data_IF_444985716820
#
_entry.id   IF_444985716820
#
_cell.length_a   1.000
_cell.length_b   1.000
_cell.length_c   1.000
_cell.angle_alpha   90.00
_cell.angle_beta   90.00
_cell.angle_gamma   90.00
#
_symmetry.space_group_name_H-M   'P 1'
#
loop_
_entity.id
_entity.type
_entity.pdbx_description
1 polymer ?
#
# COMPACT_ATOMS: atom_id res chain seq x y z
N UNK A 1 -15.47 -19.72 18.50
CA UNK A 1 -14.63 -18.78 17.72
C UNK A 1 -13.10 -19.41 18.06
N UNK A 2 -12.85 -20.59 19.14
CA UNK A 2 -11.65 -20.90 19.72
C UNK A 2 -11.01 -21.67 18.90
N UNK A 3 -11.08 -22.40 17.36
CA UNK A 3 -10.65 -23.30 16.58
C UNK A 3 -9.66 -22.73 15.65
N UNK A 4 -9.84 -21.39 15.72
CA UNK A 4 -8.96 -20.47 14.52
C UNK A 4 -7.84 -19.83 15.50
N UNK A 5 -7.33 -19.59 16.61
CA UNK A 5 -7.05 -18.53 17.18
C UNK A 5 -5.13 -19.45 17.29
N UNK A 6 -5.53 -21.07 17.63
CA UNK A 6 -3.93 -21.43 17.45
C UNK A 6 -3.25 -21.27 16.21
N UNK A 7 -4.21 -20.98 15.11
CA UNK A 7 -4.05 -21.40 13.54
C UNK A 7 -3.27 -20.10 13.59
N UNK A 8 -3.87 -18.69 13.84
CA UNK A 8 -3.36 -16.83 13.87
C UNK A 8 -2.14 -17.17 14.86
N UNK A 9 -1.68 -17.91 15.79
CA UNK A 9 -0.63 -17.25 16.77
C UNK A 9 0.06 -18.36 16.15
N UNK A 10 -0.09 -19.32 15.77
CA UNK A 10 1.28 -20.43 15.32
C UNK A 10 1.77 -20.41 14.15
N UNK A 11 1.07 -19.84 13.07
CA UNK A 11 1.20 -19.07 11.75
C UNK A 11 1.54 -17.48 12.08
N UNK A 12 1.05 -16.89 12.54
CA UNK A 12 1.79 -15.48 12.70
C UNK A 12 2.78 -15.34 13.46
N UNK A 13 3.53 -15.86 13.94
CA UNK A 13 4.72 -16.07 14.72
C UNK A 13 6.22 -16.29 13.78
N UNK A 14 5.66 -16.92 12.43
CA UNK A 14 6.76 -17.13 11.42
C UNK A 14 6.99 -16.09 10.76
N UNK A 15 8.71 -15.24 10.58
CA UNK A 15 8.41 -14.27 10.01
C UNK A 15 8.45 -13.96 8.45
N UNK A 16 8.75 -15.61 8.02
CA UNK A 16 8.38 -14.89 6.65
C UNK A 16 7.31 -14.99 6.00
N UNK A 17 5.78 -15.38 6.78
CA UNK A 17 4.66 -14.92 6.53
C UNK A 17 4.17 -13.86 7.16
N UNK A 18 4.80 -13.27 8.20
CA UNK A 18 4.18 -12.02 8.45
C UNK A 18 4.57 -11.20 7.07
N UNK A 19 6.12 -11.10 6.63
CA UNK A 19 6.36 -10.38 5.64
C UNK A 19 6.17 -10.56 4.59
N UNK A 20 5.50 -11.63 3.47
CA UNK A 20 4.56 -11.83 2.79
C UNK A 20 3.16 -11.35 3.00
N UNK A 21 2.77 -11.31 4.34
CA UNK A 21 1.34 -10.79 4.80
C UNK A 21 1.52 -9.50 4.83
N UNK A 22 2.69 -8.99 5.33
CA UNK A 22 2.80 -7.34 4.95
C UNK A 22 3.35 -6.86 3.68
N UNK A 23 3.95 -7.55 2.73
CA UNK A 23 4.22 -7.53 1.22
C UNK A 23 2.69 -7.50 1.13
N UNK A 24 2.04 -8.19 1.07
CA UNK A 24 0.54 -8.79 -0.03
C UNK A 24 -0.19 -7.43 0.52
N UNK A 25 -0.50 -7.02 1.86
CA UNK A 25 -1.11 -5.79 2.54
C UNK A 25 -0.78 -4.44 1.55
N UNK A 26 0.55 -4.46 1.68
CA UNK A 26 1.62 -3.41 0.91
C UNK A 26 1.06 -2.86 -0.42
N UNK A 27 1.17 -3.89 -1.18
CA UNK A 27 0.62 -4.06 -2.40
C UNK A 27 -0.72 -3.65 -2.62
N UNK A 28 -1.72 -3.67 -1.39
CA UNK A 28 -3.05 -3.78 -1.65
C UNK A 28 -3.47 -2.53 -1.28
N UNK A 29 -2.62 -2.31 -0.25
CA UNK A 29 -2.45 -0.62 0.06
C UNK A 29 -2.26 0.55 -0.91
N UNK A 30 -1.43 0.20 -2.00
CA UNK A 30 -0.98 0.98 -3.00
C UNK A 30 -2.18 0.68 -4.33
N UNK A 31 -2.72 -0.45 -4.41
CA UNK A 31 -3.85 -0.48 -5.43
C UNK A 31 -4.89 0.96 -4.56
N UNK A 32 -5.45 0.64 -3.58
CA UNK A 32 -6.14 1.53 -2.75
C UNK A 32 -5.64 2.82 -3.08
N UNK A 33 -4.26 3.24 -2.46
CA UNK A 33 -3.84 4.59 -2.65
C UNK A 33 -4.31 4.90 -4.58
N UNK A 34 -3.81 4.23 -5.21
CA UNK A 34 -3.90 4.71 -6.95
C UNK A 34 -5.55 5.32 -7.26
N UNK A 35 -6.43 4.12 -6.47
CA UNK A 35 -7.78 3.79 -6.90
C UNK A 35 -8.54 5.28 -6.73
N UNK A 36 -8.29 5.55 -5.27
CA UNK A 36 -8.65 6.90 -4.65
C UNK A 36 -7.59 8.09 -5.48
N UNK A 37 -6.56 8.58 -5.55
CA UNK A 37 -6.03 9.50 -6.39
C UNK A 37 -7.03 9.50 -7.85
N UNK A 38 -7.15 8.41 -8.62
CA UNK A 38 -7.64 8.18 -9.74
C UNK A 38 -9.27 8.75 -9.53
N UNK A 39 -10.10 8.21 -8.66
CA UNK A 39 -11.52 8.70 -7.92
C UNK A 39 -11.57 10.41 -7.89
N UNK A 40 -10.53 10.59 -7.20
CA UNK A 40 -10.63 12.21 -6.19
C UNK A 40 -10.45 13.34 -7.44
N UNK A 41 -9.13 12.62 -8.44
CA UNK A 41 -8.59 13.89 -9.37
C UNK A 41 -9.34 13.85 -10.25
N UNK A 42 -10.63 12.83 -10.54
CA UNK A 42 -10.92 12.12 -11.51
C UNK A 42 -12.42 13.14 -11.22
N UNK A 43 -12.50 13.31 -10.59
CA UNK A 43 -13.70 14.35 -9.67
C UNK A 43 -13.39 15.48 -9.77
N UNK A 44 -12.13 15.86 -9.46
CA UNK A 44 -11.18 17.37 -9.39
C UNK A 44 -11.44 17.88 -10.90
N UNK A 45 -10.68 16.91 -11.88
CA UNK A 45 -10.76 17.38 -12.80
C UNK A 45 -11.74 17.46 -14.19
N UNK A 46 -12.98 17.44 -13.29
CA UNK A 46 -14.11 17.18 -14.13
C UNK A 46 -14.69 19.10 -13.78
N UNK A 47 -14.14 19.15 -12.69
CA UNK A 47 -14.40 20.71 -12.36
C UNK A 47 -13.80 22.01 -12.85
N UNK A 48 -12.14 21.31 -13.09
CA UNK A 48 -11.47 22.50 -13.54
C UNK A 48 -10.96 22.04 -15.23
N UNK A 49 -11.65 23.04 -16.28
CA UNK A 49 -11.41 22.82 -17.61
C UNK A 49 -9.73 23.74 -17.61
N UNK A 50 -8.73 22.96 -17.42
CA UNK A 50 -7.24 23.37 -17.14
C UNK A 50 -6.58 22.43 -17.17
N UNK A 51 -5.36 22.29 -18.06
CA UNK A 51 -4.47 21.72 -18.70
C UNK A 51 -3.49 21.00 -17.53
N UNK A 52 -3.53 22.34 -16.14
CA UNK A 52 -2.58 22.63 -15.21
C UNK A 52 -2.82 21.24 -14.35
N UNK A 53 -3.50 21.06 -13.86
CA UNK A 53 -4.22 19.89 -13.08
C UNK A 53 -3.95 18.44 -13.20
N UNK A 54 -3.86 18.11 -14.83
CA UNK A 54 -3.35 16.82 -14.93
C UNK A 54 -1.85 16.83 -14.88
N UNK A 55 -0.83 17.36 -15.14
CA UNK A 55 0.57 17.95 -14.91
C UNK A 55 0.76 17.13 -13.39
N UNK A 56 -0.35 18.13 -12.29
CA UNK A 56 0.36 18.10 -10.95
C UNK A 56 -0.19 16.77 -10.36
N UNK A 57 -0.83 16.04 -10.81
CA UNK A 57 -1.55 14.56 -10.77
C UNK A 57 -0.43 13.92 -11.18
N UNK A 58 0.11 14.10 -12.26
CA UNK A 58 1.22 12.79 -12.93
C UNK A 58 2.59 13.16 -12.03
N UNK A 59 2.82 14.16 -11.77
CA UNK A 59 4.10 14.54 -10.91
C UNK A 59 3.75 14.25 -9.32
N UNK A 60 2.50 14.04 -8.73
CA UNK A 60 1.86 13.48 -7.49
C UNK A 60 1.91 12.22 -7.48
N UNK A 61 1.52 10.89 -8.56
CA UNK A 61 1.02 9.41 -8.89
C UNK A 61 2.52 8.90 -8.29
N UNK A 62 3.66 9.69 -9.14
CA UNK A 62 5.04 8.57 -8.90
C UNK A 62 5.71 8.73 -7.30
N UNK A 63 5.57 9.59 -6.74
CA UNK A 63 5.98 9.98 -5.30
C UNK A 63 5.01 9.51 -4.03
N UNK A 64 4.06 9.46 -4.37
CA UNK A 64 2.71 8.85 -3.63
C UNK A 64 3.06 7.04 -3.75
N UNK A 65 3.52 6.96 -5.14
CA UNK A 65 3.66 5.39 -5.16
C UNK A 65 4.87 4.99 -4.45
N UNK A 66 5.31 5.64 -4.51
CA UNK A 66 7.44 5.21 -4.54
C UNK A 66 6.84 5.28 -2.64
N UNK A 67 6.54 6.53 -1.98
CA UNK A 67 6.26 6.31 -0.28
C UNK A 67 5.77 5.28 -0.03
N UNK A 68 4.93 4.96 -0.45
CA UNK A 68 3.55 3.49 0.01
C UNK A 68 4.82 1.89 -0.51
N UNK A 69 5.10 2.14 -1.85
CA UNK A 69 6.14 1.08 -1.98
C UNK A 69 7.36 0.85 -0.31
N UNK A 70 7.91 1.96 -0.64
CA UNK A 70 9.64 2.15 0.13
C UNK A 70 8.97 1.87 1.73
N UNK A 71 7.71 2.53 2.07
CA UNK A 71 7.31 2.62 3.64
C UNK A 71 6.79 0.86 3.69
N UNK A 72 6.43 0.41 3.00
CA UNK A 72 5.61 -0.91 3.01
C UNK A 72 7.17 -2.47 3.06
N UNK A 73 7.88 -1.59 2.45
CA UNK A 73 8.91 -2.71 1.84
C UNK A 73 10.02 -2.74 3.29
N UNK A 74 10.32 -1.41 3.45
CA UNK A 74 10.92 -1.05 5.22
C UNK A 74 9.68 -2.04 6.50
N UNK A 75 8.79 -1.85 6.63
CA UNK A 75 8.15 -2.49 7.55
C UNK A 75 7.97 -3.94 7.05
N UNK A 76 8.10 -4.37 6.26
CA UNK A 76 8.40 -5.72 5.55
C UNK A 76 10.05 -6.16 6.15
N UNK A 77 10.83 -5.56 6.14
CA UNK A 77 12.49 -6.10 6.57
C UNK A 77 12.48 -6.45 7.90
N UNK A 78 11.81 -5.60 9.21
CA UNK A 78 12.26 -6.03 10.56
C UNK A 78 11.44 -7.90 11.11
N UNK A 79 10.19 -8.10 10.54
CA UNK A 79 10.12 -9.52 10.63
C UNK A 79 10.71 -10.37 9.89
N UNK A 80 11.20 -10.17 8.66
CA UNK A 80 12.07 -11.05 7.76
C UNK A 80 13.62 -11.87 8.57
N UNK A 81 13.85 -11.51 10.05
CA UNK A 81 15.19 -11.63 10.32
C UNK A 81 16.14 -11.69 9.73
N UNK A 82 16.19 -10.28 9.11
CA UNK A 82 17.94 -9.86 8.89
C UNK A 82 18.66 -10.01 10.07
N UNK A 83 19.90 -10.39 10.19
CA UNK A 83 20.90 -10.29 11.33
C UNK A 83 21.29 -9.49 11.35
#
# INVERSE_FOLDING_TARGET
>A
METLSWLIAEWGSVGWVQSVAILLGTLLLAKIVEWILCSVVGRLARRTRTSVDDQAVQILRRPVFVTVLVSGLLLALPPLALP
#
